data_IF_695151672297
#
_entry.id   IF_695151672297
#
_cell.length_a   1.000
_cell.length_b   1.000
_cell.length_c   1.000
_cell.angle_alpha   90.00
_cell.angle_beta   90.00
_cell.angle_gamma   90.00
#
_symmetry.space_group_name_H-M   'P 1'
#
loop_
_entity.id
_entity.type
_entity.pdbx_description
1 polymer ?
#
# COMPACT_ATOMS: atom_id res chain seq x y z
N UNK A 1 -2.82 -0.52 -26.50
CA UNK A 1 -3.14 0.26 -25.27
C UNK A 1 -1.88 0.40 -24.91
N UNK A 2 -1.43 1.67 -24.06
CA UNK A 2 -0.67 2.44 -24.00
C UNK A 2 -0.76 1.92 -22.48
N UNK A 3 0.60 1.79 -22.17
CA UNK A 3 0.22 1.21 -20.29
C UNK A 3 2.14 1.43 -20.03
N UNK A 4 2.23 1.65 -18.66
CA UNK A 4 3.48 2.00 -17.60
C UNK A 4 4.02 0.65 -17.88
N UNK A 5 5.42 0.60 -18.06
CA UNK A 5 6.11 -0.86 -18.42
C UNK A 5 7.10 -0.66 -17.84
N UNK A 6 7.24 -1.73 -16.99
CA UNK A 6 9.13 -1.54 -16.54
C UNK A 6 10.04 -2.49 -17.47
N UNK A 7 11.36 -1.17 -17.63
CA UNK A 7 12.21 -1.48 -18.91
C UNK A 7 13.61 -1.97 -18.33
N UNK A 8 13.91 -1.68 -16.19
CA UNK A 8 14.72 -1.71 -15.76
C UNK A 8 14.84 -0.87 -14.82
N UNK A 9 15.71 -1.23 -14.18
CA UNK A 9 16.01 -0.44 -12.70
C UNK A 9 15.59 0.87 -13.12
N UNK A 10 14.96 1.83 -12.12
CA UNK A 10 14.94 3.59 -12.22
C UNK A 10 14.38 3.57 -13.71
N UNK A 11 14.11 3.00 -14.66
CA UNK A 11 13.80 2.76 -16.31
C UNK A 11 11.96 2.34 -16.65
N UNK A 12 11.17 3.40 -16.09
CA UNK A 12 9.76 2.94 -16.43
C UNK A 12 9.46 3.71 -17.59
N UNK A 13 8.81 3.49 -18.37
CA UNK A 13 8.26 4.02 -20.11
C UNK A 13 6.97 4.05 -20.04
N UNK A 14 6.35 4.53 -21.13
CA UNK A 14 4.87 4.52 -21.69
C UNK A 14 5.18 3.61 -22.61
N UNK A 15 4.36 2.66 -23.10
CA UNK A 15 4.61 1.54 -24.25
C UNK A 15 3.21 1.45 -25.02
N UNK A 16 3.51 1.17 -26.13
CA UNK A 16 1.94 0.67 -26.66
C UNK A 16 2.38 -1.02 -26.57
N UNK A 17 0.86 -1.52 -25.88
CA UNK A 17 1.29 -2.99 -25.96
C UNK A 17 0.17 -3.73 -26.26
N UNK A 18 -0.40 -4.95 -26.83
CA UNK A 18 -1.60 -5.48 -27.10
C UNK A 18 -2.92 -5.36 -26.26
N UNK A 19 -4.24 -4.75 -26.90
CA UNK A 19 -5.29 -4.61 -25.67
C UNK A 19 -5.78 -5.90 -25.24
N UNK A 20 -6.08 -5.76 -23.95
CA UNK A 20 -6.24 -7.17 -23.00
C UNK A 20 -7.98 -7.82 -23.39
N UNK A 21 -7.83 -8.41 -23.08
CA UNK A 21 -9.12 -9.40 -23.65
C UNK A 21 -9.61 -10.35 -22.34
N UNK A 22 -11.03 -10.60 -22.39
CA UNK A 22 -10.99 -11.82 -21.88
C UNK A 22 -10.60 -13.28 -21.75
N UNK A 23 -10.26 -13.62 -20.52
CA UNK A 23 -9.55 -14.52 -20.99
C UNK A 23 -10.36 -16.26 -20.23
N UNK A 24 -11.07 -15.79 -19.17
CA UNK A 24 -11.65 -16.93 -18.24
C UNK A 24 -12.91 -16.04 -17.78
N UNK A 25 -13.93 -17.21 -17.79
CA UNK A 25 -15.84 -16.90 -17.48
C UNK A 25 -15.55 -15.77 -16.41
N UNK A 26 -14.81 -16.02 -15.16
CA UNK A 26 -15.14 -14.94 -14.10
C UNK A 26 -14.21 -13.58 -14.08
N UNK A 27 -14.02 -13.13 -15.25
CA UNK A 27 -12.46 -11.83 -15.87
C UNK A 27 -13.69 -10.62 -16.18
N UNK A 28 -13.53 -9.53 -15.45
CA UNK A 28 -14.14 -8.41 -16.36
C UNK A 28 -12.50 -7.47 -16.53
N UNK A 29 -13.36 -7.02 -18.23
CA UNK A 29 -12.33 -5.98 -18.55
C UNK A 29 -12.94 -4.55 -18.00
N UNK A 30 -12.15 -3.44 -17.84
CA UNK A 30 -12.46 -2.35 -17.69
C UNK A 30 -11.19 -1.40 -18.84
N UNK A 31 -11.78 0.00 -19.78
CA UNK A 31 -11.45 1.19 -19.16
C UNK A 31 -11.00 1.62 -18.19
N UNK A 32 -9.48 1.93 -18.17
CA UNK A 32 -9.40 3.13 -16.56
C UNK A 32 -9.65 4.32 -17.22
N UNK A 33 -9.99 4.73 -16.02
CA UNK A 33 -10.37 6.34 -15.80
C UNK A 33 -9.16 7.09 -15.07
N UNK A 34 -8.90 6.15 -13.75
CA UNK A 34 -8.24 6.59 -12.66
C UNK A 34 -7.08 5.52 -12.09
N UNK A 35 -5.84 5.83 -11.63
CA UNK A 35 -4.96 4.63 -11.44
C UNK A 35 -3.80 5.71 -10.57
N UNK A 36 -3.75 5.11 -9.19
CA UNK A 36 -2.51 5.75 -8.40
C UNK A 36 -1.28 4.86 -8.72
N UNK A 37 -0.63 5.64 -8.16
CA UNK A 37 0.91 5.25 -8.18
C UNK A 37 0.87 5.26 -6.78
N UNK A 38 1.39 4.30 -6.22
CA UNK A 38 1.89 3.32 -5.22
C UNK A 38 3.26 4.00 -4.59
N UNK A 39 3.52 3.42 -2.82
CA UNK A 39 4.84 3.48 -2.72
C UNK A 39 5.58 2.10 -2.93
N UNK A 40 5.09 1.23 -3.15
CA UNK A 40 5.14 -0.60 -3.17
C UNK A 40 5.54 0.07 -4.75
N UNK A 41 4.91 0.53 -5.93
CA UNK A 41 5.44 0.43 -6.87
C UNK A 41 7.13 0.80 -6.98
N UNK A 42 7.07 2.09 -5.94
CA UNK A 42 8.95 2.27 -5.90
C UNK A 42 9.58 0.84 -5.44
N UNK A 43 9.03 0.16 -4.59
CA UNK A 43 9.86 -1.11 -5.08
C UNK A 43 10.27 -1.96 -5.76
N UNK A 44 9.05 -1.94 -7.05
CA UNK A 44 9.29 -2.47 -8.21
C UNK A 44 10.51 -1.68 -9.01
N UNK A 45 10.27 -0.49 -8.19
CA UNK A 45 11.43 0.62 -9.23
C UNK A 45 12.71 0.41 -9.17
N UNK A 46 12.98 -0.10 -7.66
CA UNK A 46 14.46 0.03 -7.34
C UNK A 46 15.33 -1.47 -6.58
N UNK A 47 14.10 -1.85 -5.63
CA UNK A 47 14.44 -3.18 -4.88
C UNK A 47 14.08 -4.54 -5.37
N UNK A 48 12.74 -4.45 -5.96
CA UNK A 48 12.04 -5.79 -6.07
C UNK A 48 12.93 -6.33 -7.92
N UNK A 49 14.06 -5.32 -8.85
CA UNK A 49 14.47 -5.65 -9.88
C UNK A 49 14.57 -6.92 -10.46
N UNK A 50 15.07 -7.47 -9.61
CA UNK A 50 15.60 -9.03 -10.03
C UNK A 50 14.41 -9.97 -10.33
N UNK A 51 12.91 -9.67 -9.65
CA UNK A 51 11.78 -10.17 -9.78
C UNK A 51 10.68 -9.36 -11.00
N UNK A 52 11.40 -8.80 -11.59
CA UNK A 52 10.61 -7.53 -12.75
C UNK A 52 11.19 -8.65 -14.35
N UNK A 53 10.95 -8.14 -15.04
CA UNK A 53 10.50 -8.26 -16.90
C UNK A 53 10.61 -7.05 -17.50
N UNK A 54 11.52 -6.38 -18.36
CA UNK A 54 11.03 -5.61 -19.46
C UNK A 54 9.79 -5.73 -20.19
N UNK A 55 8.83 -4.94 -20.00
CA UNK A 55 7.48 -5.28 -20.42
C UNK A 55 6.29 -4.95 -19.67
N UNK A 56 6.99 -5.43 -18.43
CA UNK A 56 6.28 -6.10 -16.71
C UNK A 56 4.90 -4.35 -16.87
N UNK A 57 3.59 -4.76 -16.97
CA UNK A 57 2.93 -3.65 -16.59
C UNK A 57 2.60 -3.42 -15.37
N UNK A 58 2.73 -2.42 -14.92
CA UNK A 58 2.84 -2.03 -13.12
C UNK A 58 1.77 -1.13 -12.56
N UNK A 59 1.87 -1.45 -11.53
CA UNK A 59 0.40 -0.12 -10.60
C UNK A 59 -0.57 -1.26 -10.53
N UNK A 60 -1.15 -0.65 -9.38
CA UNK A 60 -2.37 -2.23 -8.67
C UNK A 60 -3.54 -1.12 -8.04
N UNK A 61 -3.70 0.26 -8.29
CA UNK A 61 -4.56 0.93 -7.83
C UNK A 61 -5.76 1.57 -8.71
N UNK A 62 -6.42 0.84 -9.63
CA UNK A 62 -7.39 1.22 -10.97
C UNK A 62 -8.18 1.13 -10.39
N UNK A 63 -9.18 2.08 -11.05
CA UNK A 63 -10.79 2.72 -10.82
C UNK A 63 -11.02 2.60 -12.56
N UNK A 64 -12.00 1.89 -13.42
CA UNK A 64 -12.54 2.61 -14.43
C UNK A 64 -14.40 2.39 -14.56
N UNK A 65 -14.51 1.81 -16.16
CA UNK A 65 -15.55 2.00 -16.69
C UNK A 65 -15.83 0.05 -16.96
N UNK A 66 -16.30 -0.72 -16.91
CA UNK A 66 -16.84 -2.01 -17.50
C UNK A 66 -16.85 -2.16 -19.17
N UNK A 67 -16.17 -2.53 -19.61
CA UNK A 67 -15.96 -2.64 -21.19
C UNK A 67 -16.60 -4.21 -21.77
N UNK A 68 -16.12 -5.07 -21.20
CA UNK A 68 -16.38 -6.63 -21.35
C UNK A 68 -16.41 -7.01 -20.19
N UNK A 69 -17.52 -8.27 -19.47
CA UNK A 69 -17.60 -9.78 -19.09
C UNK A 69 -17.42 -10.81 -19.12
N UNK A 70 -16.97 -11.27 -18.36
CA UNK A 70 -16.96 -13.19 -18.69
C UNK A 70 -18.00 -13.34 -18.55
N UNK A 71 -18.19 -14.66 -19.04
CA UNK A 71 -19.72 -15.08 -19.07
C UNK A 71 -20.15 -15.78 -17.85
N UNK A 72 -19.78 -15.75 -16.77
CA UNK A 72 -19.67 -16.54 -15.52
C UNK A 72 -20.13 -14.93 -14.16
N UNK A 73 -19.80 -13.95 -14.92
CA UNK A 73 -20.36 -12.75 -14.24
C UNK A 73 -21.70 -12.24 -14.43
N UNK A 74 -22.15 -12.11 -13.52
CA UNK A 74 -23.96 -11.89 -13.40
C UNK A 74 -24.06 -10.71 -12.51
N UNK A 75 -23.33 -9.82 -11.85
CA UNK A 75 -23.95 -8.69 -11.39
C UNK A 75 -23.38 -7.19 -11.78
N UNK A 76 -22.42 -7.34 -12.36
CA UNK A 76 -21.57 -6.07 -13.09
C UNK A 76 -22.09 -5.81 -14.67
N UNK A 77 -22.38 -5.33 -15.30
CA UNK A 77 -22.72 -4.71 -16.65
C UNK A 77 -21.88 -4.01 -17.32
N UNK A 78 -21.88 -3.90 -18.68
CA UNK A 78 -20.61 -2.70 -19.34
C UNK A 78 -21.39 -1.56 -19.08
N UNK A 79 -20.39 -0.89 -18.83
CA UNK A 79 -20.72 0.37 -18.63
C UNK A 79 -20.74 1.27 -17.14
N UNK A 80 -20.91 0.03 -15.84
CA UNK A 80 -20.81 0.01 -14.56
C UNK A 80 -19.08 0.74 -14.18
N UNK A 81 -19.51 1.79 -12.85
CA UNK A 81 -18.28 2.01 -12.53
C UNK A 81 -17.99 1.05 -11.66
N UNK A 82 -16.53 0.82 -11.63
CA UNK A 82 -15.74 -0.20 -10.62
C UNK A 82 -14.52 -0.25 -10.14
N UNK A 83 -14.33 -0.23 -8.48
CA UNK A 83 -12.60 0.15 -8.06
C UNK A 83 -12.06 -1.41 -8.11
N UNK A 84 -11.30 -1.44 -8.64
CA UNK A 84 -10.31 -2.91 -8.60
C UNK A 84 -9.43 -2.79 -7.45
N UNK A 85 -9.87 -4.17 -6.28
CA UNK A 85 -9.14 -4.24 -5.58
C UNK A 85 -7.50 -4.53 -6.06
N UNK A 86 -6.15 -4.43 -5.61
CA UNK A 86 -5.45 -5.05 -5.64
C UNK A 86 -4.83 -6.74 -5.80
N UNK A 87 -5.24 -6.99 -4.94
CA UNK A 87 -6.01 -8.38 -4.70
C UNK A 87 -6.44 -8.88 -5.68
N UNK A 88 -6.11 -10.16 -6.27
CA UNK A 88 -6.54 -10.86 -7.10
C UNK A 88 -6.90 -12.29 -6.59
N UNK A 89 -8.11 -12.39 -6.21
CA UNK A 89 -8.96 -12.92 -4.98
C UNK A 89 -10.04 -13.93 -6.06
N UNK A 90 -10.76 -15.30 -5.04
CA UNK A 90 -11.95 -15.73 -6.03
C UNK A 90 -13.33 -15.99 -5.34
N UNK A 91 -12.72 -15.56 -4.15
CA UNK A 91 -14.02 -15.23 -3.02
C UNK A 91 -14.73 -16.17 -2.49
N UNK A 92 -14.56 -17.34 -3.03
CA UNK A 92 -15.14 -18.80 -2.71
C UNK A 92 -14.38 -19.83 -1.87
N UNK A 93 -12.93 -19.44 -1.75
CA UNK A 93 -11.86 -20.37 -1.12
C UNK A 93 -11.78 -20.12 0.87
N UNK A 94 -11.13 -21.26 1.58
CA UNK A 94 -11.57 -21.17 2.74
C UNK A 94 -11.17 -19.98 3.05
N UNK A 95 -9.72 -19.59 2.72
CA UNK A 95 -9.31 -18.06 3.22
C UNK A 95 -10.32 -16.84 2.83
N UNK A 96 -11.12 -16.63 1.44
CA UNK A 96 -11.86 -15.90 1.23
C UNK A 96 -12.93 -15.46 2.00
N UNK A 97 -13.67 -16.77 2.30
CA UNK A 97 -14.82 -17.00 2.93
C UNK A 97 -14.97 -15.91 4.36
N UNK A 98 -12.72 -15.86 4.58
CA UNK A 98 -13.19 -15.61 6.06
C UNK A 98 -12.63 -14.52 5.79
N UNK A 99 -12.40 -13.26 4.88
CA UNK A 99 -11.69 -11.99 4.28
C UNK A 99 -10.31 -12.28 4.54
N UNK A 100 -9.47 -13.08 4.39
CA UNK A 100 -8.31 -13.07 4.35
C UNK A 100 -8.32 -13.25 2.71
N UNK A 101 -8.52 -12.75 1.87
CA UNK A 101 -8.41 -12.30 0.71
C UNK A 101 -6.42 -12.06 -0.14
N UNK A 102 -6.14 -11.21 0.55
CA UNK A 102 -4.71 -11.36 0.67
C UNK A 102 -3.68 -12.73 0.36
N UNK A 103 -4.74 -14.05 0.99
CA UNK A 103 -4.44 -15.08 1.22
C UNK A 103 -5.13 -16.43 0.33
N UNK A 104 -5.72 -15.97 -0.74
CA UNK A 104 -6.39 -16.68 -1.29
C UNK A 104 -5.64 -17.59 -2.02
N UNK A 105 -6.15 -18.98 -1.74
CA UNK A 105 -5.44 -20.20 -1.62
C UNK A 105 -5.70 -20.48 -3.71
N UNK A 106 -6.73 -20.11 -4.13
CA UNK A 106 -6.82 -20.23 -5.87
C UNK A 106 -5.79 -19.23 -6.39
N UNK A 107 -5.05 -18.37 -6.22
CA UNK A 107 -3.92 -17.31 -6.27
C UNK A 107 -3.15 -17.33 -5.81
N UNK A 108 -2.81 -18.16 -4.64
CA UNK A 108 -1.68 -18.36 -4.15
C UNK A 108 -0.21 -18.66 -4.93
N UNK A 109 0.95 -18.47 -5.09
CA UNK A 109 1.74 -18.29 -5.52
C UNK A 109 3.01 -19.11 -5.06
N UNK A 110 2.14 -20.55 -4.96
CA UNK A 110 2.84 -21.11 -4.00
C UNK A 110 4.65 -21.63 -4.75
N UNK A 111 5.20 -21.51 -5.82
CA UNK A 111 6.25 -21.33 -6.84
C UNK A 111 7.47 -20.95 -5.84
N UNK A 112 6.77 -19.31 -5.52
CA UNK A 112 7.41 -18.68 -4.26
C UNK A 112 7.43 -18.27 -2.71
N UNK A 113 6.22 -19.39 -2.67
CA UNK A 113 5.44 -19.28 -1.42
C UNK A 113 4.98 -17.70 -0.86
N UNK A 114 4.62 -17.11 -1.32
CA UNK A 114 3.84 -15.73 -1.26
C UNK A 114 2.07 -16.10 -1.10
N UNK A 115 1.58 -14.93 -0.63
CA UNK A 115 0.34 -14.82 -0.49
C UNK A 115 -0.88 -15.22 -2.15
N UNK A 116 -1.80 -14.44 -2.23
CA UNK A 116 -2.51 -13.98 -3.46
C UNK A 116 -1.46 -13.22 -4.40
N UNK A 117 -2.35 -13.95 -5.42
CA UNK A 117 -1.35 -12.70 -6.66
C UNK A 117 -1.88 -11.52 -6.55
N UNK A 118 -1.33 -10.54 -7.01
CA UNK A 118 -1.32 -8.97 -7.31
C UNK A 118 -1.38 -8.40 -8.47
N UNK A 119 -2.06 -7.55 -8.72
CA UNK A 119 -2.24 -6.75 -10.24
C UNK A 119 -0.89 -5.90 -10.26
N UNK A 120 -0.26 -5.68 -11.04
CA UNK A 120 0.97 -4.57 -11.51
C UNK A 120 2.24 -4.72 -10.62
N UNK A 121 2.52 -5.99 -10.25
CA UNK A 121 3.24 -6.72 -9.00
C UNK A 121 4.68 -7.85 -10.69
N UNK A 122 5.34 -7.58 -8.75
CA UNK A 122 6.34 -8.73 -9.59
C UNK A 122 5.99 -10.23 -9.24
N UNK A 123 7.13 -11.43 -10.14
CA UNK A 123 6.75 -12.37 -10.41
C UNK A 123 6.74 -13.54 -8.68
N UNK A 124 6.90 -12.54 -7.72
CA UNK A 124 7.07 -13.01 -6.39
C UNK A 124 5.30 -13.63 -6.16
N UNK A 125 4.89 -12.75 -7.07
CA UNK A 125 3.05 -12.03 -6.69
C UNK A 125 2.62 -12.36 -8.24
N UNK A 126 3.26 -13.49 -8.62
CA UNK A 126 2.01 -13.60 -10.14
C UNK A 126 2.36 -12.81 -11.28
N UNK A 127 2.89 -11.86 -10.99
CA UNK A 127 3.14 -10.98 -12.46
C UNK A 127 2.21 -10.90 -13.35
N UNK A 128 0.81 -10.44 -12.69
CA UNK A 128 -0.16 -10.16 -13.37
C UNK A 128 -0.19 -8.52 -13.68
N UNK A 129 -0.68 -8.33 -15.38
CA UNK A 129 -0.45 -7.12 -15.94
C UNK A 129 -1.26 -5.86 -14.27
N UNK A 130 -0.58 -4.98 -14.73
CA UNK A 130 -0.89 -3.84 -13.76
C UNK A 130 -2.51 -2.60 -14.45
N UNK A 131 -2.90 -1.86 -13.62
CA UNK A 131 -3.55 -0.95 -13.94
C UNK A 131 -3.14 0.52 -14.59
N UNK A 132 -1.75 0.17 -14.34
CA UNK A 132 -1.58 2.07 -15.00
C UNK A 132 -1.21 1.92 -16.49
N UNK A 133 -2.77 1.71 -16.67
CA UNK A 133 -2.85 1.16 -18.59
C UNK A 133 -4.15 1.99 -18.99
N UNK A 134 -4.38 2.00 -20.44
CA UNK A 134 -5.78 2.17 -20.77
C UNK A 134 -7.04 1.71 -20.64
N UNK A 135 -6.42 0.52 -20.32
CA UNK A 135 -7.62 -0.94 -20.06
C UNK A 135 -6.64 -2.18 -19.16
N UNK A 136 -7.32 -2.53 -18.45
CA UNK A 136 -7.13 -3.67 -17.51
C UNK A 136 -8.28 -4.66 -17.82
N UNK A 137 -7.45 -6.00 -17.77
CA UNK A 137 -7.73 -7.43 -17.40
C UNK A 137 -8.11 -7.73 -15.84
N UNK A 138 -8.99 -7.98 -14.99
CA UNK A 138 -9.40 -8.12 -13.98
C UNK A 138 -9.57 -9.78 -13.52
N UNK A 139 -8.63 -10.61 -13.02
CA UNK A 139 -9.15 -12.11 -13.39
C UNK A 139 -9.51 -12.13 -12.02
N UNK A 140 -10.65 -13.05 -11.76
CA UNK A 140 -11.51 -13.24 -10.93
C UNK A 140 -12.34 -11.57 -10.33
N UNK A 141 -12.78 -10.87 -11.54
CA UNK A 141 -13.23 -9.43 -11.83
C UNK A 141 -14.92 -9.69 -11.25
N UNK A 142 -15.55 -10.74 -11.08
CA UNK A 142 -16.38 -11.06 -10.71
C UNK A 142 -16.83 -10.75 -9.15
N UNK A 143 -15.55 -11.34 -8.05
CA UNK A 143 -15.45 -11.21 -7.26
C UNK A 143 -14.98 -9.73 -6.64
N UNK A 144 -13.84 -9.80 -7.37
CA UNK A 144 -12.77 -8.38 -7.19
C UNK A 144 -13.51 -7.34 -7.03
N UNK A 145 -14.10 -6.65 -8.20
CA UNK A 145 -14.54 -5.64 -8.74
C UNK A 145 -15.42 -4.93 -7.66
N UNK A 146 -15.25 -3.86 -7.18
CA UNK A 146 -16.21 -3.06 -6.48
C UNK A 146 -16.87 -1.95 -7.11
N UNK A 147 -17.99 -2.48 -7.62
CA UNK A 147 -18.65 -1.25 -7.99
C UNK A 147 -19.54 -0.02 -6.91
N UNK A 148 -19.40 0.96 -8.10
CA UNK A 148 -19.09 2.36 -6.93
C UNK A 148 -20.31 3.40 -7.90
N UNK A 149 -21.15 4.20 -7.15
CA UNK A 149 -22.65 5.21 -8.11
C UNK A 149 -21.60 5.80 -9.21
N UNK A 150 -22.21 6.15 -9.92
CA UNK A 150 -22.04 7.51 -10.78
C UNK A 150 -22.48 8.73 -10.41
N UNK A 151 -21.80 9.96 -10.66
CA UNK A 151 -21.89 11.22 -10.30
C UNK A 151 -20.34 11.46 -9.76
N UNK A 152 -20.22 11.18 -8.37
CA UNK A 152 -18.76 11.85 -7.77
C UNK A 152 -17.69 11.36 -8.60
N UNK A 153 -16.25 12.62 -8.30
CA UNK A 153 -15.40 12.16 -9.23
C UNK A 153 -14.30 11.12 -8.63
N UNK A 154 -13.56 10.08 -10.13
CA UNK A 154 -12.66 8.97 -9.19
C UNK A 154 -12.17 9.39 -8.23
N UNK A 155 -11.65 10.50 -7.67
CA UNK A 155 -11.17 10.86 -6.34
C UNK A 155 -11.90 10.46 -4.74
N UNK A 156 -13.14 10.13 -5.23
CA UNK A 156 -14.05 9.84 -4.14
C UNK A 156 -14.22 8.31 -3.83
N UNK A 157 -13.34 7.48 -4.53
CA UNK A 157 -13.51 6.36 -4.92
C UNK A 157 -12.08 5.34 -5.62
N UNK A 158 -11.41 5.94 -6.22
CA UNK A 158 -10.46 5.39 -6.51
C UNK A 158 -9.22 4.58 -4.99
N UNK A 159 -9.32 5.36 -4.53
CA UNK A 159 -8.68 4.81 -2.72
C UNK A 159 -8.75 3.69 -2.38
N UNK A 160 -10.15 3.25 -2.68
CA UNK A 160 -10.82 1.64 -2.38
C UNK A 160 -9.97 0.83 -3.01
N UNK A 161 -9.13 1.09 -3.60
CA UNK A 161 -8.18 -0.09 -4.77
C UNK A 161 -7.25 -0.82 -3.68
N UNK A 162 -6.39 -0.11 -3.03
CA UNK A 162 -5.36 -0.30 -1.87
C UNK A 162 -5.47 0.94 -0.64
N UNK A 163 -4.90 2.01 -0.59
CA UNK A 163 -4.84 2.99 0.58
C UNK A 163 -5.94 3.55 1.72
N UNK A 164 -6.95 2.88 0.99
CA UNK A 164 -8.09 3.13 2.06
C UNK A 164 -8.43 2.36 2.91
N UNK A 165 -8.74 0.96 2.06
CA UNK A 165 -8.53 -0.82 3.03
C UNK A 165 -7.22 -0.95 3.46
N UNK A 166 -5.86 -0.66 3.17
CA UNK A 166 -4.58 -0.79 3.78
C UNK A 166 -4.72 0.19 5.34
N UNK A 167 -5.12 1.38 5.32
CA UNK A 167 -5.14 2.36 5.96
C UNK A 167 -6.54 1.79 7.45
N UNK A 168 -7.47 1.16 6.45
CA UNK A 168 -8.99 0.78 7.57
C UNK A 168 -8.05 -0.75 8.60
N UNK A 169 -7.52 -1.12 7.80
CA UNK A 169 -6.96 -2.44 8.43
C UNK A 169 -5.81 -2.29 9.30
N UNK A 170 -5.11 -1.04 8.92
CA UNK A 170 -3.84 -1.13 9.84
C UNK A 170 -4.58 -0.32 11.24
N UNK A 171 -6.02 0.64 11.58
CA UNK A 171 -6.41 1.14 12.38
C UNK A 171 -7.22 -0.10 13.19
N UNK A 172 -7.98 -0.91 12.42
CA UNK A 172 -8.18 -1.84 12.83
C UNK A 172 -7.55 -2.76 14.37
N UNK A 173 -6.37 -3.28 13.06
CA UNK A 173 -5.46 -4.01 13.27
C UNK A 173 -4.48 -3.72 14.62
N UNK A 174 -4.44 -2.18 15.10
CA UNK A 174 -3.74 -1.84 15.91
C UNK A 174 -4.68 -1.31 17.64
N UNK A 175 -5.87 -1.85 16.99
CA UNK A 175 -7.26 -2.38 18.36
C UNK A 175 -6.79 -1.06 19.31
N UNK A 176 -6.65 0.44 18.91
CA UNK A 176 -6.72 1.73 19.75
C UNK A 176 -7.61 1.73 20.46
N UNK A 177 -7.28 1.77 21.89
CA UNK A 177 -9.08 1.99 23.32
C UNK A 177 -9.35 2.78 23.01
N UNK A 178 -10.65 2.88 23.48
CA UNK A 178 -11.45 3.93 23.65
C UNK A 178 -11.10 5.33 24.53
N UNK A 179 -10.90 6.25 23.72
CA UNK A 179 -9.57 7.73 23.89
C UNK A 179 -8.10 7.82 23.95
N UNK A 180 -7.65 6.16 23.33
CA UNK A 180 -6.28 6.33 23.29
C UNK A 180 -6.02 6.65 21.91
N UNK A 181 -4.63 6.29 22.57
CA UNK A 181 -3.22 7.36 21.49
C UNK A 181 -2.99 6.60 20.93
N UNK A 182 -2.86 6.71 19.38
CA UNK A 182 -2.16 6.07 18.46
C UNK A 182 -0.78 6.88 17.96
N UNK A 183 0.32 6.01 17.37
CA UNK A 183 1.38 6.73 16.65
C UNK A 183 1.05 6.06 15.75
N UNK A 184 1.74 6.83 14.41
CA UNK A 184 1.44 6.65 13.27
C UNK A 184 3.00 6.87 12.84
N UNK A 185 3.89 5.51 12.07
CA UNK A 185 5.12 5.80 11.65
C UNK A 185 4.98 6.05 10.17
N UNK A 186 5.36 7.26 8.98
CA UNK A 186 5.33 7.53 8.17
C UNK A 186 3.82 8.25 8.14
N UNK A 187 4.09 9.47 7.15
CA UNK A 187 2.98 10.37 7.04
C UNK A 187 2.80 10.31 5.22
N UNK A 188 3.18 8.84 4.76
CA UNK A 188 2.59 8.85 3.21
C UNK A 188 1.52 8.58 3.45
N UNK A 189 1.29 8.02 1.92
CA UNK A 189 -0.47 8.08 1.81
C UNK A 189 -1.07 7.10 3.02
N UNK A 190 -0.74 5.91 3.17
CA UNK A 190 -1.16 5.07 4.48
C UNK A 190 -1.43 5.71 5.32
N UNK A 191 -0.71 6.42 6.22
CA UNK A 191 0.00 6.70 7.23
C UNK A 191 -1.10 8.27 7.55
N UNK A 192 -1.12 8.81 6.57
CA UNK A 192 -1.84 10.05 6.55
C UNK A 192 -3.62 9.92 6.45
N UNK A 193 -3.67 8.88 5.56
CA UNK A 193 -5.05 8.02 5.78
C UNK A 193 -5.09 7.55 6.96
N UNK A 194 -4.74 6.77 7.34
CA UNK A 194 -4.64 5.74 9.06
C UNK A 194 -4.79 6.70 10.40
N UNK A 195 -4.26 7.96 10.03
CA UNK A 195 -4.55 9.03 11.15
C UNK A 195 -5.95 9.55 10.87
N UNK A 196 -6.73 10.33 9.74
CA UNK A 196 -7.61 10.45 9.58
C UNK A 196 -8.98 9.36 9.95
N UNK A 197 -8.64 8.14 9.53
CA UNK A 197 -9.54 7.16 9.96
C UNK A 197 -9.33 7.12 11.92
N UNK A 198 -8.42 7.64 12.21
CA UNK A 198 -8.34 7.25 13.85
C UNK A 198 -9.14 8.40 14.73
N UNK A 199 -8.88 9.52 13.98
CA UNK A 199 -9.24 10.99 14.19
C UNK A 199 -10.48 10.58 13.98
N UNK A 200 -11.00 10.05 12.93
CA UNK A 200 -12.48 10.00 12.73
C UNK A 200 -13.45 9.02 14.04
N UNK A 201 -12.99 8.31 14.34
CA UNK A 201 -12.92 7.44 15.74
C UNK A 201 -13.14 8.42 17.31
N UNK A 202 -12.65 9.13 17.04
CA UNK A 202 -12.29 9.74 18.30
C UNK A 202 -10.86 9.42 19.02
N UNK A 203 -10.19 8.87 18.24
CA UNK A 203 -8.41 8.81 19.06
C UNK A 203 -7.71 9.59 19.01
N UNK A 204 -6.24 9.59 19.79
CA UNK A 204 -5.94 10.56 19.13
C UNK A 204 -4.10 10.38 18.73
N UNK A 205 -3.78 11.25 17.77
CA UNK A 205 -3.64 10.56 16.71
C UNK A 205 -1.83 11.54 16.84
N UNK A 206 -0.77 10.68 17.08
CA UNK A 206 0.58 11.39 16.69
C UNK A 206 1.42 10.63 15.94
N UNK A 207 1.61 11.57 14.43
CA UNK A 207 2.42 11.43 13.60
C UNK A 207 3.80 11.15 13.20
N UNK A 208 5.13 10.52 12.87
CA UNK A 208 5.73 10.96 13.31
C UNK A 208 6.48 10.57 11.23
N UNK A 209 7.37 11.89 10.78
CA UNK A 209 7.68 11.69 9.64
C UNK A 209 8.88 12.35 9.66
N UNK A 210 9.76 12.16 8.63
CA UNK A 210 10.95 12.79 8.30
C UNK A 210 10.79 14.16 7.25
N UNK A 211 9.46 14.45 6.50
CA UNK A 211 9.49 14.92 5.45
C UNK A 211 8.17 16.27 5.96
N UNK A 212 9.10 17.27 5.89
CA UNK A 212 8.22 18.90 6.76
C UNK A 212 6.57 19.16 5.96
N UNK A 213 6.69 18.43 4.68
CA UNK A 213 5.46 19.32 3.94
C UNK A 213 4.32 17.58 4.25
N UNK A 214 4.78 16.38 4.44
CA UNK A 214 4.03 15.62 4.93
C UNK A 214 3.34 15.45 6.11
N UNK A 215 4.67 16.18 6.81
CA UNK A 215 3.84 16.65 8.65
C UNK A 215 2.72 17.68 8.77
N UNK A 216 3.58 18.76 7.51
CA UNK A 216 2.31 19.60 7.94
C UNK A 216 0.73 19.28 6.77
N UNK A 217 0.63 18.38 6.02
CA UNK A 217 -0.56 18.42 5.69
C UNK A 217 -1.35 17.62 6.66
N UNK A 218 -0.35 16.24 7.91
CA UNK A 218 -1.32 15.80 8.29
C UNK A 218 -2.02 17.09 9.73
N UNK A 219 -0.86 17.92 9.88
CA UNK A 219 -0.98 18.66 11.13
C UNK A 219 -2.60 19.64 10.95
N UNK A 220 -2.68 19.84 9.27
CA UNK A 220 -3.49 20.52 8.80
C UNK A 220 -4.83 20.00 9.08
N UNK A 221 -4.95 18.60 9.46
CA UNK A 221 -6.42 17.83 9.88
C UNK A 221 -6.07 17.64 11.48
N UNK A 222 -5.43 17.91 12.05
CA UNK A 222 -5.49 18.07 13.43
C UNK A 222 -4.69 17.33 14.19
N UNK A 223 -3.68 15.91 13.40
CA UNK A 223 -2.95 15.06 13.75
C UNK A 223 -1.62 16.00 14.72
N UNK A 224 -1.56 15.16 15.44
CA UNK A 224 -0.03 15.67 16.12
C UNK A 224 1.25 15.32 15.43
N UNK A 225 2.07 16.35 14.57
CA UNK A 225 3.07 15.57 13.82
C UNK A 225 4.75 16.10 14.83
N UNK A 226 4.98 14.93 14.16
CA UNK A 226 6.83 14.81 15.14
C UNK A 226 7.55 14.98 13.99
N UNK A 227 8.18 16.04 14.29
CA UNK A 227 9.88 15.70 12.70
C UNK A 227 10.67 15.08 13.77
N UNK A 228 11.43 13.88 12.74
CA UNK A 228 12.09 13.31 13.39
C UNK A 228 13.65 13.67 12.89
N UNK A 229 13.56 14.75 12.37
CA UNK A 229 14.94 15.23 12.10
C UNK A 229 15.39 15.94 12.99
N UNK A 230 13.78 16.92 13.90
CA UNK A 230 14.14 17.77 14.87
C UNK A 230 14.62 17.16 15.97
N UNK A 231 14.79 15.90 16.60
CA UNK A 231 15.27 15.37 17.64
C UNK A 231 15.96 15.38 18.19
N UNK A 232 16.94 15.89 17.14
CA UNK A 232 18.51 15.99 17.69
C UNK A 232 19.34 14.65 18.71
N UNK A 233 19.09 14.59 19.46
CA UNK A 233 19.39 13.32 20.15
C UNK A 233 18.60 12.15 21.46
N UNK A 234 17.49 13.11 21.66
CA UNK A 234 16.14 12.28 21.41
C UNK A 234 15.84 11.32 20.96
N UNK A 235 15.27 10.06 21.29
CA UNK A 235 14.97 9.30 20.53
C UNK A 235 13.28 9.79 19.95
N UNK A 236 12.78 9.28 19.12
CA UNK A 236 11.18 8.94 18.50
C UNK A 236 10.15 8.76 20.42
N UNK A 237 10.92 7.22 20.41
CA UNK A 237 9.98 6.93 21.75
C UNK A 237 10.46 7.78 22.91
N UNK A 238 11.33 8.61 23.13
CA UNK A 238 11.32 9.53 24.07
C UNK A 238 10.36 10.67 24.21
N UNK A 239 10.26 11.08 22.81
CA UNK A 239 9.56 12.33 22.77
C UNK A 239 7.73 11.54 22.13
N UNK A 240 7.72 10.40 22.05
CA UNK A 240 6.37 9.74 22.44
C UNK A 240 6.14 9.51 23.66
N UNK A 241 7.13 9.26 24.84
CA UNK A 241 6.86 9.03 26.09
C UNK A 241 6.36 10.52 26.76
N UNK A 242 7.14 10.93 26.80
CA UNK A 242 7.13 12.75 27.17
C UNK A 242 5.35 13.22 26.54
N UNK A 243 4.97 12.72 25.65
CA UNK A 243 3.79 13.40 25.08
C UNK A 243 2.53 12.23 25.44
N UNK A 244 3.11 10.89 26.34
CA UNK A 244 1.50 10.34 26.90
C UNK A 244 2.26 9.61 28.64
N UNK A 245 2.59 10.72 29.24
CA UNK A 245 2.60 10.63 30.56
C UNK A 245 3.63 9.59 30.45
N UNK A 246 4.81 9.57 29.99
CA UNK A 246 5.34 8.22 30.25
C UNK A 246 5.35 6.78 29.94
N UNK A 247 4.50 6.95 28.82
CA UNK A 247 4.15 5.15 28.91
C UNK A 247 4.49 5.18 27.33
N UNK A 248 4.55 5.52 26.56
CA UNK A 248 4.34 5.14 25.32
C UNK A 248 2.85 5.18 24.61
N UNK A 249 2.87 5.02 23.28
CA UNK A 249 1.48 5.09 22.40
C UNK A 249 0.72 3.84 23.07
N UNK A 250 -0.35 3.70 22.86
CA UNK A 250 -1.41 2.52 23.04
C UNK A 250 -0.94 1.51 22.22
N UNK A 251 -1.45 1.99 20.86
CA UNK A 251 -0.89 1.10 19.33
C UNK A 251 0.08 2.20 18.97
N UNK A 252 0.91 1.55 18.05
CA UNK A 252 1.36 2.01 16.74
C UNK A 252 1.44 1.26 15.20
N UNK A 253 0.79 2.81 14.82
CA UNK A 253 0.56 1.60 12.92
C UNK A 253 2.03 2.41 12.29
N UNK A 254 2.99 0.84 11.92
CA UNK A 254 3.71 1.24 11.56
C UNK A 254 3.59 0.77 9.55
N UNK A 255 3.75 2.12 9.02
CA UNK A 255 3.46 2.68 7.39
C UNK A 255 4.63 3.26 6.39
N UNK A 256 5.64 2.51 7.08
CA UNK A 256 6.94 2.88 6.42
C UNK A 256 7.59 1.57 5.34
N UNK A 257 7.82 0.39 5.88
CA UNK A 257 8.42 -0.72 5.86
C UNK A 257 9.49 -0.40 5.65
N UNK A 258 10.08 -1.32 4.06
CA UNK A 258 11.21 -1.48 3.73
C UNK A 258 12.46 -0.19 3.53
N UNK A 259 11.25 1.16 3.05
CA UNK A 259 11.94 2.53 2.53
C UNK A 259 12.22 3.33 4.05
N UNK A 260 12.14 2.70 5.06
CA UNK A 260 12.99 3.09 6.45
C UNK A 260 13.94 3.75 5.96
N UNK A 261 14.67 4.82 6.59
CA UNK A 261 15.87 5.40 6.14
C UNK A 261 16.67 4.95 6.90
N UNK A 262 17.75 3.80 6.21
CA UNK A 262 18.41 2.70 7.21
C UNK A 262 19.81 3.36 7.23
N UNK A 263 20.74 2.75 7.88
CA UNK A 263 22.33 3.30 7.96
C UNK A 263 22.52 3.19 6.75
N UNK A 264 23.70 3.85 6.05
CA UNK A 264 24.68 3.39 5.08
C UNK A 264 25.55 2.16 4.60
N UNK A 265 25.42 1.37 5.18
CA UNK A 265 25.43 -0.12 5.45
C UNK A 265 24.50 -1.03 4.44
N UNK A 266 23.42 -1.08 4.91
CA UNK A 266 22.13 -1.57 4.59
C UNK A 266 21.94 -1.15 2.79
N UNK A 267 22.06 0.33 2.54
CA UNK A 267 22.34 0.85 1.35
C UNK A 267 23.34 0.51 -0.09
N UNK A 268 24.57 -0.04 0.59
CA UNK A 268 25.53 -0.75 -0.01
C UNK A 268 25.52 -2.41 -0.50
N UNK A 269 24.46 -2.51 0.76
CA UNK A 269 24.16 -4.19 0.61
C UNK A 269 23.51 -4.42 -0.01
N UNK A 270 22.43 -3.93 -0.44
CA UNK A 270 21.25 -4.28 -1.18
C UNK A 270 22.03 -3.77 -2.88
N UNK A 271 22.80 -2.87 -2.93
CA UNK A 271 23.01 -2.22 -4.56
C UNK A 271 23.98 -3.41 -4.56
N UNK A 272 24.65 -3.94 -3.45
CA UNK A 272 25.85 -4.85 -4.02
C UNK A 272 24.82 -6.44 -4.89
N UNK A 273 23.84 -6.78 -3.73
CA UNK A 273 22.82 -7.49 -4.48
C UNK A 273 22.45 -7.31 -5.44
N UNK A 274 21.42 -5.95 -6.01
CA UNK A 274 21.26 -5.93 -7.67
C UNK A 274 21.86 -6.19 -8.58
N UNK A 275 23.35 -6.09 -8.15
CA UNK A 275 24.54 -6.21 -9.24
C UNK A 275 24.51 -7.53 -9.40
N UNK A 276 24.22 -8.51 -9.19
CA UNK A 276 24.53 -9.83 -9.27
C UNK A 276 23.13 -10.07 -10.49
N UNK A 277 23.83 -11.19 -11.52
CA UNK A 277 22.88 -11.80 -12.44
C UNK A 277 21.55 -11.94 -11.59
N UNK A 278 20.70 -12.21 -12.16
CA UNK A 278 19.23 -12.25 -11.55
C UNK A 278 19.14 -13.57 -10.58
N UNK A 279 19.54 -14.93 -11.24
CA UNK A 279 19.94 -16.01 -11.17
C UNK A 279 20.59 -16.30 -9.73
N UNK A 280 21.42 -15.44 -9.23
CA UNK A 280 22.22 -15.51 -7.86
C UNK A 280 21.26 -14.45 -6.97
N UNK A 281 20.76 -13.08 -7.58
CA UNK A 281 19.91 -12.72 -6.85
C UNK A 281 18.92 -12.81 -6.25
N UNK A 282 18.18 -13.23 -6.69
CA UNK A 282 16.84 -14.11 -6.36
C UNK A 282 17.07 -14.85 -5.25
N UNK A 283 17.76 -16.16 -5.29
CA UNK A 283 17.78 -16.47 -3.98
C UNK A 283 18.24 -16.65 -3.03
N UNK A 284 19.25 -15.41 -2.93
CA UNK A 284 19.96 -14.68 -1.59
C UNK A 284 18.98 -13.74 -1.71
N UNK A 285 18.59 -12.99 -1.72
CA UNK A 285 17.19 -12.10 -1.91
C UNK A 285 16.18 -13.22 -0.74
N UNK A 286 15.93 -13.99 -1.67
CA UNK A 286 14.52 -15.00 -0.97
C UNK A 286 15.34 -15.43 0.60
N UNK A 287 16.55 -16.09 0.87
CA UNK A 287 17.38 -16.70 1.62
C UNK A 287 18.04 -16.25 2.77
N UNK A 288 18.20 -14.96 2.29
CA UNK A 288 19.47 -13.52 3.14
C UNK A 288 19.08 -12.34 3.02
N UNK A 289 17.86 -12.22 2.93
CA UNK A 289 17.54 -10.89 2.78
C UNK A 289 17.47 -9.85 4.05
N UNK A 290 17.98 -8.78 4.22
CA UNK A 290 17.83 -8.37 5.80
C UNK A 290 17.29 -6.60 5.52
N UNK A 291 15.76 -6.27 5.94
CA UNK A 291 15.29 -5.36 5.93
C UNK A 291 16.50 -4.35 6.33
N UNK A 292 14.98 -2.85 6.19
CA UNK A 292 15.92 -1.78 6.77
C UNK A 292 14.73 -1.80 8.01
N UNK A 293 15.16 -2.32 9.54
CA UNK A 293 14.26 -2.21 10.24
C UNK A 293 14.27 -0.96 11.93
N UNK A 294 14.57 0.06 10.86
CA UNK A 294 14.61 1.38 11.98
C UNK A 294 13.46 1.73 12.47
N UNK A 295 12.15 2.05 11.03
CA UNK A 295 10.63 2.25 11.70
C UNK A 295 10.41 1.19 12.40
N UNK A 296 10.25 -0.38 12.23
CA UNK A 296 9.71 -1.36 12.93
C UNK A 296 10.09 -1.05 14.29
N UNK A 297 11.99 -0.97 14.47
CA UNK A 297 12.00 -1.32 16.01
C UNK A 297 12.13 0.25 17.07
N UNK A 298 11.56 1.58 16.12
CA UNK A 298 11.16 2.45 16.76
C UNK A 298 9.58 2.30 16.98
N UNK A 299 8.78 1.54 16.11
CA UNK A 299 7.21 1.05 16.77
C UNK A 299 7.46 0.01 18.09
N UNK A 300 8.39 -0.48 18.06
CA UNK A 300 9.02 -1.44 19.38
C UNK A 300 9.19 -0.58 20.39
N UNK A 301 9.66 0.61 20.32
CA UNK A 301 10.39 1.00 21.52
C UNK A 301 8.70 1.84 21.99
N UNK A 302 8.35 3.17 21.18
CA UNK A 302 7.05 3.83 21.28
C UNK A 302 6.13 3.52 21.57
N UNK A 303 5.32 2.02 21.35
CA UNK A 303 4.64 1.18 22.26
C UNK A 303 4.83 1.34 23.73
N UNK A 304 3.74 1.21 24.20
CA UNK A 304 3.51 1.05 25.39
C UNK A 304 3.80 -0.41 25.88
N UNK A 305 3.68 -0.90 27.08
CA UNK A 305 3.43 -2.71 27.12
C UNK A 305 2.30 -2.79 27.58
N UNK A 306 2.54 -3.67 26.92
CA UNK A 306 0.71 -4.78 26.48
C UNK A 306 0.12 -4.05 25.52
N UNK A 307 0.91 -3.05 24.61
CA UNK A 307 0.37 -2.43 23.59
C UNK A 307 0.20 -3.21 22.29
N UNK A 308 -0.47 -2.52 21.17
CA UNK A 308 -0.21 -3.12 20.27
C UNK A 308 0.27 -2.49 18.84
N UNK A 309 1.37 -3.31 17.97
CA UNK A 309 2.05 -2.81 16.86
C UNK A 309 1.42 -3.34 15.60
N UNK A 310 0.78 -2.40 14.44
CA UNK A 310 -0.20 -2.80 13.41
C UNK A 310 1.20 -2.03 12.25
N UNK A 311 1.77 -3.48 11.36
CA UNK A 311 2.85 -3.24 10.13
C UNK A 311 2.00 -3.65 9.46
N UNK A 312 1.51 -2.05 8.81
CA UNK A 312 1.36 -1.79 7.44
C UNK A 312 2.40 -1.70 6.50
N UNK A 313 3.60 -1.40 6.68
CA UNK A 313 4.54 -1.26 5.89
C UNK A 313 5.09 -2.92 5.09
N UNK A 314 5.47 -2.90 4.43
CA UNK A 314 6.23 -4.25 3.65
C UNK A 314 7.70 -4.85 4.00
N UNK A 315 7.63 -5.34 4.25
CA UNK A 315 8.85 -6.08 4.49
C UNK A 315 9.12 -7.78 3.88
N UNK A 316 10.23 -7.85 3.35
CA UNK A 316 10.98 -8.63 2.63
C UNK A 316 11.63 -9.87 2.94
N UNK A 317 12.36 -9.40 3.68
CA UNK A 317 13.73 -9.60 4.78
C UNK A 317 13.63 -11.39 5.21
N UNK A 318 13.86 -12.17 4.64
CA UNK A 318 13.90 -13.98 5.64
C UNK A 318 14.89 -13.55 6.59
N UNK A 319 15.81 -12.90 6.55
CA UNK A 319 16.46 -12.98 7.97
C UNK A 319 16.76 -11.87 8.80
N UNK A 320 15.36 -10.88 9.09
CA UNK A 320 16.14 -10.04 9.85
C UNK A 320 15.79 -10.22 11.45
N UNK A 321 16.79 -9.48 12.50
CA UNK A 321 17.09 -9.28 13.25
C UNK A 321 15.99 -8.52 14.42
N UNK A 322 15.27 -9.41 14.82
CA UNK A 322 13.91 -8.97 15.96
C UNK A 322 14.62 -9.16 17.26
N UNK A 323 14.17 -8.13 18.03
CA UNK A 323 14.51 -7.82 19.33
C UNK A 323 13.63 -8.39 20.53
N UNK A 324 13.57 -9.69 20.46
CA UNK A 324 12.61 -10.49 20.69
C UNK A 324 12.22 -10.43 22.14
N UNK A 325 13.68 -10.32 23.02
CA UNK A 325 13.39 -9.64 24.64
C UNK A 325 12.60 -8.43 24.91
N UNK A 326 12.71 -7.63 23.88
CA UNK A 326 11.86 -6.35 23.98
C UNK A 326 10.02 -6.81 23.71
N UNK A 327 9.92 -7.62 22.32
CA UNK A 327 9.01 -7.71 22.25
C UNK A 327 8.22 -8.64 23.37
N UNK A 328 9.28 -9.54 23.68
CA UNK A 328 8.15 -10.73 24.83
C UNK A 328 8.45 -10.11 26.20
N UNK A 329 9.13 -9.20 26.25
CA UNK A 329 9.42 -8.19 28.34
C UNK A 329 7.72 -7.16 28.15
N UNK A 330 8.08 -6.50 26.74
CA UNK A 330 6.66 -5.27 26.73
C UNK A 330 5.25 -6.25 26.69
N UNK A 331 5.40 -7.57 26.46
CA UNK A 331 3.88 -8.34 26.04
C UNK A 331 3.48 -7.45 24.96
N UNK A 332 3.90 -7.62 23.86
CA UNK A 332 3.38 -6.36 22.75
C UNK A 332 2.53 -7.50 21.59
N UNK A 333 1.62 -7.15 21.03
CA UNK A 333 0.47 -7.53 20.22
C UNK A 333 0.80 -6.87 18.56
N UNK A 334 1.28 -8.24 18.08
CA UNK A 334 1.66 -7.66 16.26
C UNK A 334 0.54 -8.32 15.16
N UNK A 335 -0.10 -7.07 14.53
CA UNK A 335 -0.52 -7.44 13.87
C UNK A 335 -0.28 -7.23 12.62
N UNK A 336 -0.16 -7.93 11.18
CA UNK A 336 0.62 -7.64 9.83
C UNK A 336 0.01 -8.03 8.29
N UNK A 337 0.33 -7.62 8.06
CA UNK A 337 0.13 -8.43 6.33
C UNK A 337 -0.44 -7.38 5.34
N UNK A 338 -0.30 -7.93 4.28
CA UNK A 338 -1.08 -7.53 3.34
C UNK A 338 -2.57 -7.01 3.25
N UNK A 339 -3.17 -5.90 2.96
CA UNK A 339 -4.65 -5.67 3.16
C UNK A 339 -5.34 -6.49 2.33
N UNK A 340 -6.21 -6.91 2.78
CA UNK A 340 -7.49 -7.45 2.49
C UNK A 340 -8.88 -6.79 2.22
N UNK A 341 -8.93 -6.17 1.16
CA UNK A 341 -9.34 -5.35 0.40
C UNK A 341 -10.54 -5.39 0.68
N UNK A 342 -11.21 -6.68 0.05
CA UNK A 342 -12.53 -6.64 0.06
C UNK A 342 -13.49 -7.19 1.68
N UNK A 343 -12.70 -7.15 2.08
CA UNK A 343 -12.75 -7.67 3.82
C UNK A 343 -13.36 -5.84 4.92
N UNK A 344 -13.02 -5.16 3.90
CA UNK A 344 -13.24 -3.31 4.68
C UNK A 344 -14.06 -2.77 3.61
N UNK A 345 -14.35 -3.08 2.41
CA UNK A 345 -14.73 -2.39 1.08
C UNK A 345 -16.51 -2.10 1.43
N UNK A 346 -17.30 -2.43 1.78
CA UNK A 346 -18.25 -2.23 2.49
C UNK A 346 -18.28 -1.05 3.68
N UNK A 347 -17.69 -0.95 4.86
CA UNK A 347 -17.78 -0.40 5.78
C UNK A 347 -17.40 0.98 4.93
N UNK A 348 -16.29 0.74 4.41
CA UNK A 348 -15.42 2.22 4.10
C UNK A 348 -16.60 2.85 2.80
N UNK A 349 -17.16 1.85 1.69
CA UNK A 349 -18.21 2.70 0.88
C UNK A 349 -19.36 3.32 1.28
N UNK A 350 -19.48 2.72 2.95
CA UNK A 350 -20.64 3.12 3.43
C UNK A 350 -20.36 4.94 3.68
N UNK A 351 -18.84 5.09 3.93
CA UNK A 351 -18.69 6.53 4.60
C UNK A 351 -18.48 7.22 3.06
N UNK A 352 -17.86 6.77 1.82
CA UNK A 352 -18.04 7.30 1.00
C UNK A 352 -19.21 7.51 0.27
N UNK A 353 -20.04 6.99 0.16
CA UNK A 353 -21.63 7.32 -0.19
C UNK A 353 -22.62 8.51 0.30
N UNK A 354 -21.72 8.90 1.57
CA UNK A 354 -22.31 10.29 2.12
C UNK A 354 -22.14 11.29 1.33
N UNK A 355 -23.06 12.27 1.58
CA UNK A 355 -23.02 13.42 0.75
C UNK A 355 -21.51 14.39 1.42
N UNK A 356 -20.80 14.14 2.81
CA UNK A 356 -19.95 14.71 3.35
C UNK A 356 -18.85 13.68 2.73
N UNK A 357 -17.51 15.01 2.82
CA UNK A 357 -16.33 13.66 2.63
C UNK A 357 -15.41 13.46 4.04
N UNK A 358 -16.26 12.69 4.83
CA UNK A 358 -15.54 12.70 5.50
C UNK A 358 -14.36 12.19 6.35
N UNK A 359 -13.81 11.55 5.30
CA UNK A 359 -12.12 11.09 5.23
C UNK A 359 -11.50 11.94 4.21
N UNK A 360 -11.79 13.12 3.23
CA UNK A 360 -11.00 14.10 2.33
C UNK A 360 -10.28 13.70 1.54
N UNK A 361 -11.44 12.25 0.97
CA UNK A 361 -10.67 11.29 -0.33
C UNK A 361 -10.45 12.47 -1.51
N UNK A 362 -11.26 13.35 -1.83
CA UNK A 362 -11.76 13.88 -2.85
C UNK A 362 -10.15 14.85 -3.37
N UNK A 363 -9.93 15.58 -2.49
CA UNK A 363 -9.01 16.31 -1.47
C UNK A 363 -7.39 15.65 -1.73
N UNK A 364 -7.58 14.41 -1.66
CA UNK A 364 -6.15 13.38 -1.23
C UNK A 364 -5.01 13.42 -1.93
N UNK A 365 -5.02 13.56 -3.55
CA UNK A 365 -4.08 13.18 -4.56
C UNK A 365 -3.95 14.75 -4.30
N UNK A 366 -1.84 14.94 -4.39
CA UNK A 366 -1.73 15.77 -4.62
C UNK A 366 -1.17 16.43 -5.98
N UNK A 367 -0.88 15.57 -6.74
CA UNK A 367 -1.21 15.89 -8.18
C UNK A 367 -2.65 14.38 -9.25
N UNK A 368 -2.84 15.25 -9.94
CA UNK A 368 -3.42 14.84 -11.28
C UNK A 368 -2.56 14.50 -12.67
N UNK A 369 -2.07 13.31 -13.49
CA UNK A 369 -1.29 13.57 -14.59
C UNK A 369 -1.89 12.76 -15.65
N UNK A 370 -1.38 12.65 -16.77
CA UNK A 370 -1.45 11.90 -17.75
C UNK A 370 -1.08 10.46 -17.56
N UNK A 371 -0.99 9.73 -18.17
CA UNK A 371 -0.31 8.43 -18.32
C UNK A 371 1.01 8.21 -18.81
N UNK A 372 1.20 9.56 -19.85
CA UNK A 372 2.42 9.94 -19.96
C UNK A 372 3.52 10.44 -19.66
N UNK A 373 3.23 11.15 -18.84
CA UNK A 373 3.96 11.98 -17.65
C UNK A 373 4.31 10.89 -16.40
N UNK A 374 4.67 9.40 -16.57
CA UNK A 374 4.32 8.41 -15.73
C UNK A 374 5.96 8.51 -15.25
N UNK A 375 6.66 8.30 -16.43
CA UNK A 375 8.21 8.40 -16.14
C UNK A 375 8.60 9.48 -14.84
N UNK A 376 8.35 10.84 -15.27
CA UNK A 376 8.91 11.97 -14.39
C UNK A 376 8.52 11.83 -12.97
N UNK A 377 6.77 11.29 -13.15
CA UNK A 377 6.33 11.58 -11.87
C UNK A 377 6.81 10.21 -10.65
N UNK A 378 7.37 8.91 -11.47
CA UNK A 378 8.14 8.37 -10.80
C UNK A 378 9.33 8.67 -10.16
N UNK A 379 9.70 9.49 -10.70
CA UNK A 379 11.26 9.93 -10.21
C UNK A 379 11.20 10.94 -9.53
N UNK A 380 9.82 12.01 -9.43
CA UNK A 380 9.50 12.96 -8.47
C UNK A 380 8.83 12.43 -7.25
N UNK A 381 8.51 11.25 -7.50
CA UNK A 381 7.59 10.72 -6.64
C UNK A 381 8.71 9.72 -5.25
N UNK A 382 9.81 9.26 -5.80
CA UNK A 382 10.39 8.86 -5.33
C UNK A 382 11.76 9.63 -4.56
N UNK A 383 11.74 11.12 -4.93
CA UNK A 383 13.02 12.14 -4.71
C UNK A 383 11.99 12.68 -3.35
N UNK A 384 10.56 12.60 -3.65
CA UNK A 384 9.87 13.41 -2.42
C UNK A 384 9.86 14.63 -2.80
N UNK A 385 9.93 15.05 -4.37
CA UNK A 385 9.90 16.76 -4.88
C UNK A 385 8.41 17.46 -5.06
N UNK A 386 8.54 18.17 -5.10
CA UNK A 386 6.98 18.92 -5.23
C UNK A 386 6.21 18.39 -4.35
N UNK A 387 6.20 18.40 -3.32
CA UNK A 387 4.95 18.07 -2.28
C UNK A 387 4.35 16.95 -3.13
N UNK A 388 4.82 15.42 -3.68
CA UNK A 388 4.56 14.74 -3.82
C UNK A 388 3.88 13.51 -2.77
N UNK A 389 3.06 13.52 -2.70
CA UNK A 389 2.03 12.62 -1.15
C UNK A 389 1.50 11.18 -2.24
N UNK A 390 0.29 11.80 -2.88
CA UNK A 390 -0.23 10.65 -3.93
C UNK A 390 -0.61 11.47 -5.24
N UNK A 391 0.04 10.55 -6.14
CA UNK A 391 -0.17 10.88 -7.67
C UNK A 391 -1.33 10.14 -8.02
N UNK A 392 -2.30 10.77 -9.01
CA UNK A 392 -3.49 9.67 -10.13
C UNK A 392 -3.02 9.71 -11.00
N UNK A 393 -2.78 8.93 -11.53
CA UNK A 393 -2.87 9.13 -13.42
C UNK A 393 -4.68 8.97 -13.67
N UNK A 394 -4.33 9.95 -15.42
CA UNK A 394 -5.97 9.92 -15.93
C UNK A 394 -4.95 9.16 -17.31
N UNK A 395 -5.73 7.97 -17.68
CA UNK A 395 -4.74 7.23 -18.99
C UNK A 395 -5.74 7.73 -20.48
#
# INVERSE_FOLDING_TARGET
MRAVTWQGEKDIRVETVPDPTIQEPTDVLIRVTSTGLCGSDLHLYEVLGPFMEPGDIVGHEPMGVVEAVGSAVEHLDVGDRVVIPFNVSCGHCWMCERGLQSQCETTQNRDTGTGASLLGYSKLYGQVPGGQAEYLRVPHGAYGAIKVPNGPPDDRYVYLSDVLPTAWQAVRYADIPDGGTVLVLGAGPIGDMASRIAMLEGKRAIVADLVPERLQRVSGRGAEAVDITALGDNSLADAVREMTDGRGADAVIEAVGMEAHGSGATKLAHKLVGLLPDKLAEPLMMNAGIDRLEALLSAFDSVRRGGTVSISGVYGGSADPLPMMQIFDKQLQLRMGQANVRRWSDDILALLNQDEDVLGVEGFATHHLSLEEAPQAYETFQKKEDGAVKIVFRP
#
